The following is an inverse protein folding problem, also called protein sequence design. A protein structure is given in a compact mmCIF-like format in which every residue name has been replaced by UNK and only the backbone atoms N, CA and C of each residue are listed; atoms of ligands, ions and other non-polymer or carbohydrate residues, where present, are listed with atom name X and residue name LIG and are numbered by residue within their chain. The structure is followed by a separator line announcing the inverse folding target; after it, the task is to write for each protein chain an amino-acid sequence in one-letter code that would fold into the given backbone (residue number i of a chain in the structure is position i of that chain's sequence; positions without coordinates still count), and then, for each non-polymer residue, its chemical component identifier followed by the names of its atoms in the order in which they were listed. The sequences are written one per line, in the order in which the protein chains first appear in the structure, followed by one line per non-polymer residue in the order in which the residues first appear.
data_IF_031583322546
#
_entry.id   IF_031583322546
#
_cell.length_a   1.000
_cell.length_b   1.000
_cell.length_c   1.000
_cell.angle_alpha   90.00
_cell.angle_beta   90.00
_cell.angle_gamma   90.00
#
_symmetry.space_group_name_H-M   'P 1'
#
loop_
_entity.id
_entity.type
_entity.pdbx_description
1 polymer ?
#
# COMPACT_ATOMS: atom_id res chain seq x y z
N UNK A 1 68.33 -27.71 11.45
CA UNK A 1 67.15 -27.06 11.61
C UNK A 1 66.64 -26.13 10.29
N UNK A 2 65.74 -27.00 9.77
CA UNK A 2 64.65 -26.59 9.07
C UNK A 2 63.33 -25.40 9.83
N UNK A 3 63.28 -24.49 9.00
CA UNK A 3 62.68 -23.44 9.39
C UNK A 3 61.27 -23.46 8.54
N UNK A 4 59.78 -23.59 8.93
CA UNK A 4 58.91 -23.96 8.07
C UNK A 4 58.17 -22.24 8.31
N UNK A 5 57.84 -21.55 6.70
CA UNK A 5 57.45 -20.76 6.82
C UNK A 5 55.85 -20.77 7.06
N UNK A 6 55.30 -20.43 7.48
CA UNK A 6 53.52 -20.60 7.52
C UNK A 6 52.99 -19.07 6.63
N UNK A 7 52.53 -19.30 5.85
CA UNK A 7 52.03 -18.47 5.03
C UNK A 7 50.45 -18.63 5.88
N UNK A 8 49.54 -17.56 6.18
CA UNK A 8 48.31 -17.29 6.02
C UNK A 8 47.81 -16.29 5.04
N UNK A 9 47.10 -17.70 4.46
CA UNK A 9 46.54 -17.03 2.95
C UNK A 9 45.04 -16.47 3.54
N UNK A 10 44.91 -14.71 3.67
CA UNK A 10 43.66 -14.33 3.40
C UNK A 10 42.75 -15.11 2.74
N UNK A 11 41.63 -15.54 3.26
CA UNK A 11 40.31 -15.81 2.49
C UNK A 11 39.32 -14.44 2.46
N UNK A 12 39.33 -13.96 1.32
CA UNK A 12 37.92 -12.90 0.99
C UNK A 12 36.74 -13.63 0.61
N UNK A 13 35.71 -13.56 1.72
CA UNK A 13 34.73 -14.15 1.83
C UNK A 13 33.69 -13.02 0.65
N UNK A 14 33.95 -13.38 -0.29
CA UNK A 14 32.97 -12.55 -1.04
C UNK A 14 31.57 -13.12 -1.45
N UNK A 15 30.40 -12.55 -0.35
CA UNK A 15 29.36 -12.92 -0.38
C UNK A 15 28.70 -12.45 -2.09
N UNK A 16 28.41 -13.50 -3.17
CA UNK A 16 27.75 -13.43 -3.71
C UNK A 16 26.10 -13.14 -3.42
N UNK A 17 25.35 -12.03 -3.90
CA UNK A 17 24.15 -12.00 -3.30
C UNK A 17 23.35 -12.41 -4.73
N UNK A 18 22.82 -14.16 -4.01
CA UNK A 18 21.98 -14.65 -4.71
C UNK A 18 20.80 -13.80 -5.54
N UNK A 19 20.82 -13.54 -6.75
CA UNK A 19 19.54 -12.71 -7.68
C UNK A 19 18.32 -12.97 -6.28
N UNK A 20 17.61 -12.36 -5.87
CA UNK A 20 15.92 -12.62 -5.76
C UNK A 20 15.30 -12.06 -6.33
N UNK A 21 14.37 -13.22 -7.17
CA UNK A 21 13.53 -12.75 -8.22
C UNK A 21 12.26 -12.34 -6.86
N UNK A 22 11.53 -11.43 -7.60
CA UNK A 22 10.65 -10.89 -6.41
C UNK A 22 9.22 -11.83 -7.28
N UNK A 23 8.66 -12.46 -6.12
CA UNK A 23 7.36 -13.18 -6.24
C UNK A 23 6.21 -12.10 -6.61
N UNK A 24 6.05 -11.10 -7.39
CA UNK A 24 5.27 -10.38 -8.17
C UNK A 24 4.02 -10.86 -7.72
N UNK A 25 2.43 -10.04 -7.47
CA UNK A 25 1.27 -10.48 -7.27
C UNK A 25 0.30 -9.41 -8.14
N UNK A 26 -0.91 -9.93 -8.63
CA UNK A 26 -1.75 -8.59 -9.19
C UNK A 26 -1.80 -7.32 -8.41
N UNK A 27 -1.62 -5.98 -8.97
CA UNK A 27 -1.52 -4.93 -8.83
C UNK A 27 -0.04 -4.74 -7.82
N UNK A 28 0.67 -5.17 -7.63
CA UNK A 28 2.15 -4.80 -6.77
C UNK A 28 2.64 -3.83 -8.51
N UNK A 29 2.05 -3.62 -9.65
CA UNK A 29 2.46 -2.99 -10.78
C UNK A 29 1.46 -2.22 -11.07
N UNK A 30 1.37 -1.07 -11.66
CA UNK A 30 0.08 -0.69 -12.40
C UNK A 30 1.10 0.21 -13.87
N UNK A 31 0.06 -0.13 -14.87
CA UNK A 31 0.41 0.61 -16.35
C UNK A 31 -0.42 1.71 -15.90
N UNK A 32 0.21 2.81 -16.24
CA UNK A 32 0.05 4.20 -15.75
C UNK A 32 0.35 5.28 -17.20
N UNK A 33 0.73 4.61 -18.40
CA UNK A 33 1.00 5.07 -19.33
C UNK A 33 0.72 4.42 -20.64
N UNK A 34 0.63 4.87 -21.97
CA UNK A 34 0.41 3.75 -23.03
C UNK A 34 0.15 4.94 -24.10
N UNK A 35 0.74 4.46 -25.47
CA UNK A 35 1.12 5.94 -26.34
C UNK A 35 1.11 4.96 -27.62
N UNK A 36 0.33 4.69 -28.45
CA UNK A 36 0.55 4.02 -29.72
C UNK A 36 0.50 4.62 -30.80
N UNK A 37 0.60 6.39 -30.78
CA UNK A 37 0.82 7.03 -31.83
C UNK A 37 2.34 7.22 -32.00
N UNK A 38 3.32 7.07 -32.94
CA UNK A 38 4.55 6.87 -33.14
C UNK A 38 4.94 7.98 -32.15
N UNK A 39 6.56 7.54 -31.72
CA UNK A 39 7.20 6.33 -31.22
C UNK A 39 6.28 5.55 -30.05
N UNK A 40 6.04 4.49 -30.44
CA UNK A 40 5.63 3.89 -29.27
C UNK A 40 6.02 4.00 -27.80
N UNK A 41 5.23 3.60 -26.55
CA UNK A 41 5.36 3.97 -25.07
C UNK A 41 4.79 3.38 -24.02
N UNK A 42 5.42 2.54 -23.22
CA UNK A 42 4.15 2.67 -22.22
C UNK A 42 5.07 2.90 -20.71
N UNK A 43 5.02 2.87 -19.78
CA UNK A 43 5.39 3.56 -18.25
C UNK A 43 4.47 2.36 -17.21
N UNK A 44 5.27 1.89 -16.44
CA UNK A 44 4.54 1.35 -15.24
C UNK A 44 5.00 1.38 -13.97
N UNK A 45 4.25 2.01 -13.07
CA UNK A 45 4.67 1.89 -11.21
C UNK A 45 4.84 0.82 -10.47
N UNK A 46 5.93 0.19 -9.72
CA UNK A 46 5.95 -0.75 -9.22
C UNK A 46 5.24 -0.22 -7.79
N UNK A 47 4.26 -0.93 -7.27
CA UNK A 47 3.52 -0.22 -5.59
C UNK A 47 3.89 -1.25 -4.98
N UNK A 48 4.86 -2.54 -5.08
CA UNK A 48 5.48 -3.20 -4.34
C UNK A 48 7.31 -3.46 -4.77
N UNK A 49 8.17 -3.49 -3.56
CA UNK A 49 9.55 -3.69 -3.55
C UNK A 49 9.91 -4.69 -5.10
N UNK A 50 10.65 -4.11 -6.32
CA UNK A 50 10.96 -4.82 -6.98
C UNK A 50 12.73 -4.99 -6.65
N UNK A 51 13.44 -6.48 -6.08
CA UNK A 51 14.20 -6.93 -6.05
C UNK A 51 14.91 -7.08 -7.43
N UNK A 52 16.56 -7.11 -7.16
CA UNK A 52 17.69 -7.44 -8.53
C UNK A 52 17.29 -9.02 -8.90
N UNK A 53 17.13 -9.10 -10.28
CA UNK A 53 17.27 -10.39 -11.06
C UNK A 53 15.41 -10.49 -10.98
N UNK A 54 14.81 -9.57 -10.58
CA UNK A 54 13.54 -9.58 -11.28
C UNK A 54 13.06 -9.48 -12.77
N UNK A 55 12.30 -10.30 -13.09
CA UNK A 55 12.21 -10.47 -14.75
C UNK A 55 10.23 -10.42 -14.30
N UNK A 56 9.95 -9.21 -15.63
CA UNK A 56 8.57 -8.73 -15.96
C UNK A 56 8.71 -9.36 -17.22
N UNK A 57 7.28 -9.41 -18.03
CA UNK A 57 7.00 -9.43 -19.14
C UNK A 57 5.78 -9.05 -19.59
N UNK A 58 5.96 -8.60 -21.00
CA UNK A 58 4.25 -7.66 -21.41
C UNK A 58 4.12 -7.99 -22.51
N UNK A 59 3.22 -8.35 -22.85
CA UNK A 59 2.62 -8.90 -24.07
C UNK A 59 1.73 -7.80 -24.79
N UNK A 60 1.70 -7.42 -25.56
CA UNK A 60 0.71 -6.76 -26.55
C UNK A 60 -0.51 -8.20 -27.33
N UNK A 61 -0.30 -9.59 -26.78
CA UNK A 61 -1.15 -10.43 -27.43
C UNK A 61 -2.75 -10.57 -26.64
N UNK A 62 -3.70 -10.31 -27.19
CA UNK A 62 -5.05 -10.72 -26.52
C UNK A 62 -4.69 -12.12 -25.69
N UNK A 63 -5.56 -11.83 -24.55
CA UNK A 63 -5.99 -13.12 -23.55
C UNK A 63 -7.05 -13.67 -24.10
N UNK A 64 -7.05 -15.14 -24.44
CA UNK A 64 -8.40 -15.40 -24.79
C UNK A 64 -9.16 -16.38 -23.24
N UNK A 65 -9.30 -15.77 -22.46
CA UNK A 65 -9.13 -16.23 -21.20
C UNK A 65 -11.30 -16.42 -20.79
N UNK A 66 -12.10 -16.65 -21.74
CA UNK A 66 -13.20 -17.83 -22.58
C UNK A 66 -13.42 -18.95 -22.83
N UNK A 67 -11.87 -19.32 -23.09
CA UNK A 67 -12.30 -21.07 -23.48
C UNK A 67 -11.66 -21.76 -22.28
N UNK A 68 -11.92 -23.40 -22.59
CA UNK A 68 -11.91 -24.31 -21.54
C UNK A 68 -10.27 -24.22 -21.17
N UNK A 69 -9.32 -23.53 -22.16
CA UNK A 69 -7.88 -23.75 -22.06
C UNK A 69 -7.08 -22.26 -22.48
N UNK A 70 -7.05 -21.35 -21.48
CA UNK A 70 -7.01 -20.01 -21.81
C UNK A 70 -5.91 -19.59 -21.53
N UNK A 71 -4.84 -18.89 -22.65
CA UNK A 71 -3.53 -18.76 -23.21
C UNK A 71 -3.89 -17.45 -23.92
N UNK A 72 -2.39 -17.42 -24.22
CA UNK A 72 -2.32 -15.75 -25.05
C UNK A 72 -3.16 -16.03 -26.73
N UNK A 73 -3.28 -15.23 -27.31
CA UNK A 73 -3.80 -15.30 -28.84
C UNK A 73 -2.73 -15.90 -29.34
N UNK A 74 -2.98 -16.43 -30.55
CA UNK A 74 -2.14 -17.09 -31.33
C UNK A 74 -1.75 -15.85 -32.36
N UNK A 75 -1.12 -15.26 -31.91
CA UNK A 75 -0.72 -13.94 -33.22
C UNK A 75 0.85 -13.93 -33.05
N UNK A 76 1.44 -13.06 -34.27
CA UNK A 76 2.85 -12.98 -34.22
C UNK A 76 3.46 -11.48 -32.99
N UNK A 77 2.70 -10.84 -32.68
CA UNK A 77 2.91 -10.17 -31.86
C UNK A 77 4.54 -10.52 -31.04
N UNK A 78 5.15 -8.91 -30.54
CA UNK A 78 6.12 -9.43 -29.89
C UNK A 78 5.88 -10.23 -28.49
N UNK A 79 7.20 -10.57 -27.51
CA UNK A 79 6.74 -10.13 -26.35
C UNK A 79 7.74 -9.52 -25.57
N UNK A 80 8.16 -8.88 -24.57
CA UNK A 80 8.95 -7.46 -24.27
C UNK A 80 9.12 -8.19 -22.29
N UNK A 81 10.28 -8.35 -22.71
CA UNK A 81 11.05 -8.92 -21.61
C UNK A 81 11.60 -7.56 -20.43
N UNK A 82 10.90 -7.03 -19.60
CA UNK A 82 12.04 -6.19 -18.53
C UNK A 82 12.71 -6.95 -17.69
N UNK A 83 13.83 -6.84 -17.21
CA UNK A 83 14.63 -7.12 -16.32
C UNK A 83 15.07 -5.89 -15.38
N UNK A 84 15.27 -5.81 -14.00
CA UNK A 84 14.97 -4.89 -13.05
C UNK A 84 16.85 -4.93 -12.83
N UNK A 85 16.91 -3.57 -12.29
CA UNK A 85 18.70 -3.29 -12.78
C UNK A 85 18.53 -3.88 -11.04
N UNK A 86 20.89 -4.16 -10.86
CA UNK A 86 21.06 -4.69 -10.30
C UNK A 86 21.21 -3.91 -8.66
N UNK A 87 19.73 -3.08 -8.11
CA UNK A 87 19.78 -2.49 -6.80
C UNK A 87 17.92 -2.74 -7.31
N UNK A 88 17.80 -2.71 -5.71
CA UNK A 88 15.90 -2.84 -5.50
C UNK A 88 15.52 -1.72 -5.64
N UNK A 89 14.29 -1.70 -6.26
CA UNK A 89 13.37 -0.53 -6.79
C UNK A 89 12.51 -0.31 -5.86
N UNK A 90 12.46 1.08 -4.78
CA UNK A 90 11.23 0.64 -3.64
C UNK A 90 9.82 1.10 -4.76
N UNK A 91 8.54 0.95 -3.55
CA UNK A 91 7.19 1.15 -4.52
C UNK A 91 7.07 2.46 -4.89
N UNK A 92 6.81 2.71 -5.93
CA UNK A 92 6.58 4.20 -6.08
C UNK A 92 7.55 4.15 -7.57
N UNK A 93 8.30 4.09 -7.98
CA UNK A 93 9.30 4.00 -8.71
C UNK A 93 8.25 3.93 -9.94
N UNK A 94 8.43 4.49 -10.91
CA UNK A 94 8.05 4.23 -12.55
C UNK A 94 9.22 4.07 -13.49
N UNK A 95 8.69 3.29 -14.52
CA UNK A 95 10.04 2.77 -15.28
C UNK A 95 9.02 3.27 -16.79
N UNK A 96 9.68 4.03 -17.54
CA UNK A 96 9.27 4.12 -18.78
C UNK A 96 10.25 3.34 -19.71
N UNK A 97 9.39 2.79 -20.81
CA UNK A 97 9.80 2.04 -21.95
C UNK A 97 9.65 2.37 -23.02
N UNK A 98 10.58 3.00 -23.89
CA UNK A 98 10.40 3.49 -25.24
C UNK A 98 10.80 2.61 -26.15
N UNK A 99 10.04 2.61 -26.77
CA UNK A 99 10.02 1.66 -28.48
C UNK A 99 10.63 2.26 -29.38
N UNK A 100 11.86 1.67 -30.45
CA UNK A 100 11.82 2.80 -31.00
C UNK A 100 11.61 2.71 -32.70
N UNK A 101 11.27 3.70 -33.38
CA UNK A 101 10.38 3.60 -34.28
C UNK A 101 11.46 3.26 -35.60
N UNK A 102 12.81 3.47 -35.46
CA UNK A 102 13.64 2.78 -36.44
C UNK A 102 14.22 1.46 -36.50
N UNK A 103 13.22 0.50 -35.62
CA UNK A 103 13.89 -0.83 -35.36
C UNK A 103 14.74 -1.44 -34.78
N UNK A 104 15.39 -0.33 -33.27
CA UNK A 104 15.65 -0.61 -32.63
C UNK A 104 15.55 -1.45 -31.47
N UNK A 105 16.13 -2.12 -30.91
CA UNK A 105 15.66 -2.29 -29.67
C UNK A 105 15.09 -1.36 -28.57
N UNK A 106 14.18 -1.81 -27.75
CA UNK A 106 13.52 -0.63 -26.73
C UNK A 106 14.41 -0.78 -25.80
N UNK A 107 13.72 0.71 -25.41
CA UNK A 107 14.87 1.19 -24.21
C UNK A 107 13.93 1.43 -22.63
N UNK A 108 14.45 1.24 -21.64
CA UNK A 108 13.90 1.36 -20.32
C UNK A 108 14.46 2.77 -19.74
N UNK A 109 14.22 3.62 -19.26
CA UNK A 109 14.80 4.26 -18.04
C UNK A 109 15.24 3.71 -17.04
N UNK A 110 15.06 2.67 -16.21
CA UNK A 110 15.81 1.45 -15.32
C UNK A 110 15.40 -0.11 -16.11
N UNK A 111 16.98 -0.56 -15.70
CA UNK A 111 16.50 -1.98 -16.07
C UNK A 111 17.26 -1.97 -17.31
N UNK A 112 16.50 -3.17 -17.87
CA UNK A 112 16.70 -3.57 -19.69
C UNK A 112 15.49 -3.68 -19.83
N UNK A 113 15.40 -4.00 -21.21
CA UNK A 113 14.18 -4.02 -21.81
C UNK A 113 14.92 -5.00 -23.30
N UNK A 114 14.17 -6.07 -23.63
CA UNK A 114 14.72 -6.79 -25.02
C UNK A 114 13.05 -7.63 -25.16
N UNK A 115 12.69 -7.61 -26.65
CA UNK A 115 11.86 -7.68 -27.44
C UNK A 115 12.21 -9.12 -28.47
N UNK A 116 11.27 -10.33 -28.41
CA UNK A 116 11.29 -11.17 -29.45
C UNK A 116 10.59 -11.26 -30.47
N UNK A 117 10.61 -9.95 -31.33
CA UNK A 117 10.19 -9.70 -32.34
C UNK A 117 10.13 -8.12 -32.84
N UNK A 118 9.54 -7.74 -33.71
CA UNK A 118 8.95 -6.53 -33.67
C UNK A 118 7.83 -6.06 -32.70
N UNK A 119 7.72 -4.90 -32.33
CA UNK A 119 7.22 -4.51 -31.36
C UNK A 119 6.77 -3.05 -32.15
N UNK A 120 5.06 -3.33 -31.25
CA UNK A 120 4.74 -1.54 -31.64
C UNK A 120 2.67 -2.22 -31.26
N UNK A 121 2.57 -1.06 -30.43
CA UNK A 121 0.86 -0.73 -30.48
C UNK A 121 0.16 0.01 -32.00
N UNK A 122 -1.09 -1.05 -31.84
CA UNK A 122 -1.80 -0.98 -33.22
C UNK A 122 -2.53 0.37 -33.00
N UNK A 123 -2.69 1.12 -33.75
CA UNK A 123 -3.24 2.94 -33.93
C UNK A 123 -5.12 2.41 -34.05
N UNK A 124 -5.53 1.34 -33.68
CA UNK A 124 -6.88 0.56 -33.89
C UNK A 124 -6.98 0.02 -32.00
N UNK A 125 -6.10 0.44 -31.36
CA UNK A 125 -6.26 -0.28 -29.80
C UNK A 125 -5.35 -1.16 -30.23
N UNK A 126 -4.88 -1.12 -28.32
CA UNK A 126 -4.47 -2.61 -28.34
C UNK A 126 -4.42 -3.24 -26.53
N UNK A 127 -3.68 -3.92 -26.17
CA UNK A 127 -3.81 -4.42 -24.83
C UNK A 127 -2.53 -4.55 -24.69
N UNK A 128 -1.84 -4.21 -23.31
CA UNK A 128 -0.66 -4.40 -22.54
C UNK A 128 -0.76 -5.34 -21.29
N UNK A 129 -0.44 -6.59 -21.41
CA UNK A 129 -0.71 -7.68 -20.63
C UNK A 129 0.55 -7.75 -19.48
N UNK A 130 0.51 -7.62 -18.41
CA UNK A 130 1.78 -7.67 -17.52
C UNK A 130 1.94 -8.87 -16.68
N UNK A 131 2.82 -9.72 -17.03
CA UNK A 131 3.16 -11.20 -16.01
C UNK A 131 4.29 -11.47 -15.62
N UNK A 132 4.46 -12.52 -15.18
CA UNK A 132 5.70 -13.33 -14.44
C UNK A 132 5.68 -14.72 -14.79
N UNK A 133 6.42 -15.55 -15.13
CA UNK A 133 6.38 -17.19 -15.61
C UNK A 133 6.69 -17.15 -17.24
N UNK A 134 5.72 -18.08 -17.59
CA UNK A 134 5.86 -18.50 -19.33
C UNK A 134 4.64 -17.97 -19.54
N UNK A 135 4.45 -17.69 -20.45
CA UNK A 135 3.28 -17.21 -21.67
C UNK A 135 2.27 -18.31 -21.57
N UNK A 136 2.85 -19.76 -21.33
CA UNK A 136 1.74 -20.92 -21.40
C UNK A 136 1.56 -20.95 -19.77
N UNK A 137 1.90 -20.58 -18.81
CA UNK A 137 1.35 -20.30 -17.45
C UNK A 137 1.65 -18.75 -16.95
N UNK A 138 0.91 -18.12 -17.19
CA UNK A 138 1.18 -16.87 -16.46
C UNK A 138 0.81 -16.24 -15.31
N UNK A 139 1.72 -15.75 -14.57
CA UNK A 139 0.65 -15.25 -13.86
C UNK A 139 0.88 -13.61 -13.63
N UNK A 140 -0.73 -13.21 -14.07
CA UNK A 140 -0.67 -11.33 -14.16
C UNK A 140 -0.15 -11.05 -12.73
N UNK A 141 0.14 -9.87 -13.23
CA UNK A 141 0.52 -8.67 -12.13
C UNK A 141 -0.57 -7.87 -12.48
N UNK A 142 -1.02 -7.19 -13.61
CA UNK A 142 -1.73 -5.74 -14.58
C UNK A 142 -2.03 -6.05 -15.85
N UNK A 143 -3.26 -5.71 -16.46
CA UNK A 143 -3.71 -5.27 -17.60
C UNK A 143 -3.93 -4.10 -17.54
N UNK A 144 -3.57 -3.67 -19.13
CA UNK A 144 -4.09 -2.07 -19.65
C UNK A 144 -4.67 -2.50 -21.37
N UNK A 145 -5.77 -2.08 -21.28
CA UNK A 145 -6.28 -1.87 -22.68
C UNK A 145 -7.15 -0.77 -23.30
N UNK A 146 -6.65 -0.07 -24.42
CA UNK A 146 -6.69 1.16 -24.97
C UNK A 146 -8.53 0.64 -25.25
N UNK A 147 -9.02 -0.35 -25.67
CA UNK A 147 -10.11 -1.31 -25.94
C UNK A 147 -10.76 -1.41 -24.84
N UNK A 148 -12.40 -1.76 -24.77
CA UNK A 148 -13.32 -2.42 -23.44
C UNK A 148 -12.64 -3.95 -23.67
N UNK A 149 -12.74 -4.40 -22.24
CA UNK A 149 -12.35 -5.82 -22.26
C UNK A 149 -13.27 -6.48 -23.01
N UNK A 150 -12.87 -7.53 -23.47
CA UNK A 150 -14.49 -8.57 -24.40
C UNK A 150 -15.11 -9.29 -23.27
N UNK A 151 -16.64 -9.29 -23.57
CA UNK A 151 -17.62 -10.10 -22.40
C UNK A 151 -17.95 -11.08 -23.42
N UNK A 152 -17.93 -11.27 -24.80
CA UNK A 152 -18.18 -12.56 -25.41
C UNK A 152 -17.45 -12.51 -26.70
N UNK A 153 -16.95 -13.92 -27.45
CA UNK A 153 -16.01 -14.20 -28.78
C UNK A 153 -14.69 -14.27 -28.29
N UNK A 154 -14.21 -14.25 -29.66
CA UNK A 154 -12.52 -14.56 -29.80
C UNK A 154 -11.82 -13.07 -29.76
N UNK A 155 -10.76 -12.88 -29.03
CA UNK A 155 -10.10 -12.14 -29.11
C UNK A 155 -9.70 -11.70 -30.62
N UNK A 156 -9.30 -10.77 -31.39
CA UNK A 156 -8.47 -10.24 -32.31
C UNK A 156 -7.18 -9.97 -31.72
N UNK A 157 -6.22 -9.02 -32.78
CA UNK A 157 -5.03 -8.53 -32.09
C UNK A 157 -5.78 -7.22 -31.65
N UNK A 158 -6.58 -6.90 -31.62
CA UNK A 158 -6.30 -5.32 -30.78
C UNK A 158 -7.33 -5.56 -29.91
N UNK A 159 -7.59 -6.52 -29.23
CA UNK A 159 -8.86 -7.23 -28.36
C UNK A 159 -8.83 -7.78 -27.34
N UNK A 160 -8.78 -8.20 -26.27
CA UNK A 160 -8.76 -9.26 -25.19
C UNK A 160 -10.10 -9.49 -24.16
N UNK A 161 -9.51 -10.51 -23.39
CA UNK A 161 -10.29 -10.54 -22.49
C UNK A 161 -9.66 -9.95 -21.36
N UNK A 162 -10.14 -10.02 -20.16
CA UNK A 162 -9.75 -9.60 -18.76
C UNK A 162 -8.69 -10.61 -18.07
N UNK A 163 -8.13 -10.67 -17.99
CA UNK A 163 -6.63 -11.51 -17.25
C UNK A 163 -7.26 -12.45 -15.88
N UNK A 164 -8.02 -13.52 -16.18
CA UNK A 164 -8.10 -14.46 -14.96
C UNK A 164 -7.30 -13.95 -13.75
N UNK A 165 -7.97 -13.51 -12.94
CA UNK A 165 -7.42 -12.89 -11.40
C UNK A 165 -7.16 -11.12 -11.36
N UNK A 166 -6.95 -10.89 -12.18
CA UNK A 166 -7.11 -9.22 -12.45
C UNK A 166 -8.36 -8.52 -12.44
N UNK A 167 -8.81 -7.39 -11.82
CA UNK A 167 -9.84 -6.84 -11.62
C UNK A 167 -9.92 -5.81 -12.08
N UNK A 168 -10.94 -5.15 -13.18
CA UNK A 168 -11.28 -4.10 -14.06
C UNK A 168 -11.35 -2.59 -13.31
N UNK A 169 -10.52 -1.80 -13.01
CA UNK A 169 -10.71 -0.17 -12.48
C UNK A 169 -10.13 -0.67 -10.51
N UNK A 170 -9.10 -1.65 -10.72
CA UNK A 170 -7.76 -1.76 -9.25
C UNK A 170 -6.79 -2.82 -10.23
N UNK A 171 -6.73 -3.88 -10.80
CA UNK A 171 -5.77 -4.41 -11.38
C UNK A 171 -5.65 -4.46 -13.03
N UNK A 172 -6.59 -4.15 -13.21
CA UNK A 172 -6.67 -4.08 -14.68
C UNK A 172 -7.34 -2.29 -15.29
N UNK A 173 -7.21 -2.42 -16.61
CA UNK A 173 -8.14 -1.02 -16.97
C UNK A 173 -8.32 -1.26 -18.26
N UNK A 174 -9.40 -0.82 -18.48
CA UNK A 174 -10.13 -0.51 -20.10
C UNK A 174 -10.51 0.80 -20.42
N UNK A 175 -11.00 0.99 -21.44
CA UNK A 175 -11.72 2.26 -21.28
C UNK A 175 -13.30 1.62 -22.47
N UNK A 176 -14.39 2.66 -22.21
CA UNK A 176 -15.17 2.16 -23.61
C UNK A 176 -15.41 2.49 -24.43
N UNK A 177 -14.26 3.67 -24.85
CA UNK A 177 -14.05 4.06 -26.20
C UNK A 177 -12.68 4.18 -26.64
N UNK A 178 -12.21 3.29 -27.67
CA UNK A 178 -10.82 3.31 -28.01
C UNK A 178 -9.97 4.74 -28.40
N UNK A 179 -9.08 5.04 -27.73
CA UNK A 179 -7.89 6.17 -27.94
C UNK A 179 -6.63 5.49 -27.74
N UNK A 180 -5.56 6.11 -28.70
CA UNK A 180 -4.37 6.10 -29.10
C UNK A 180 -3.31 6.21 -27.88
N UNK A 181 -3.69 7.76 -26.95
CA UNK A 181 -2.43 7.76 -26.36
C UNK A 181 -3.25 7.74 -24.88
N UNK A 182 -2.98 7.80 -23.83
CA UNK A 182 -3.34 7.54 -22.63
C UNK A 182 -2.45 7.81 -21.60
N UNK A 183 -2.46 8.85 -20.61
CA UNK A 183 -1.59 8.63 -19.42
C UNK A 183 -2.30 9.31 -18.18
N UNK A 184 -1.73 8.52 -16.86
CA UNK A 184 -2.83 8.86 -15.55
C UNK A 184 -2.33 10.20 -14.97
N UNK A 185 -3.00 10.92 -14.82
CA UNK A 185 -3.09 12.40 -14.02
C UNK A 185 -2.36 13.06 -13.55
N UNK A 186 -2.43 12.03 -12.55
CA UNK A 186 -2.31 12.71 -11.48
C UNK A 186 -0.52 12.89 -10.89
N UNK A 187 0.13 13.90 -11.47
CA UNK A 187 1.47 13.86 -10.89
C UNK A 187 2.11 13.66 -9.23
N UNK A 188 1.38 13.10 -8.28
CA UNK A 188 1.69 13.05 -7.40
C UNK A 188 0.25 12.00 -6.71
N UNK A 189 0.70 10.86 -6.33
CA UNK A 189 -0.06 9.93 -5.41
C UNK A 189 0.39 9.89 -4.24
N UNK A 190 -0.56 9.36 -2.97
CA UNK A 190 0.40 9.02 -1.70
C UNK A 190 -1.11 8.45 -1.50
N UNK A 191 -0.51 7.40 -0.68
CA UNK A 191 -1.43 6.34 -0.14
C UNK A 191 -0.79 4.41 -0.02
N UNK A 192 -2.17 3.80 0.56
CA UNK A 192 -1.48 2.59 0.23
C UNK A 192 -1.44 2.16 -0.90
N UNK A 193 -0.89 0.87 -1.36
CA UNK A 193 -0.76 0.11 -2.55
C UNK A 193 -2.46 0.05 -3.21
N UNK A 194 -3.19 -0.23 -2.41
CA UNK A 194 -4.98 -0.44 -2.82
C UNK A 194 -5.47 0.60 -3.47
N UNK A 195 -5.06 1.66 -2.20
CA UNK A 195 -5.79 2.78 -2.70
C UNK A 195 -5.34 3.40 -3.75
N UNK A 196 -4.05 3.50 -4.49
CA UNK A 196 -3.41 4.10 -5.89
C UNK A 196 -3.93 2.91 -6.71
N UNK A 197 -3.99 1.69 -6.79
CA UNK A 197 -4.54 1.16 -7.71
C UNK A 197 -5.97 1.52 -7.82
N UNK A 198 -6.58 1.81 -6.99
CA UNK A 198 -8.21 2.71 -7.14
C UNK A 198 -8.21 3.83 -7.79
N UNK A 199 -6.86 4.58 -6.92
CA UNK A 199 -6.40 5.60 -8.10
C UNK A 199 -6.44 5.61 -9.55
N UNK A 200 -5.46 5.00 -9.79
CA UNK A 200 -5.19 4.58 -11.21
C UNK A 200 -6.42 3.74 -11.86
N UNK A 201 -7.33 3.40 -11.04
CA UNK A 201 -8.26 2.48 -11.67
C UNK A 201 -9.71 3.55 -12.43
N UNK A 202 -9.52 4.67 -11.54
CA UNK A 202 -10.96 5.41 -12.49
C UNK A 202 -10.60 6.05 -13.28
N UNK A 203 -11.49 6.26 -14.56
CA UNK A 203 -11.11 6.70 -15.83
C UNK A 203 -10.60 7.99 -15.62
N UNK A 204 -11.97 8.52 -14.97
CA UNK A 204 -11.68 9.95 -14.57
C UNK A 204 -10.51 10.42 -14.54
N UNK A 205 -9.35 9.76 -13.83
CA UNK A 205 -7.85 9.87 -13.58
C UNK A 205 -6.89 9.86 -14.54
N UNK A 206 -7.57 9.59 -16.15
CA UNK A 206 -6.71 9.76 -17.30
C UNK A 206 -7.41 10.76 -18.53
N UNK A 207 -5.97 11.15 -18.70
CA UNK A 207 -5.76 12.15 -20.36
C UNK A 207 -5.67 10.69 -21.09
N UNK A 208 -6.94 11.08 -22.51
CA UNK A 208 -6.86 10.01 -23.52
C UNK A 208 -7.07 11.35 -24.65
N UNK A 209 -6.27 10.87 -25.49
CA UNK A 209 -6.36 11.38 -27.16
C UNK A 209 -5.97 10.11 -28.17
N UNK A 210 -6.15 10.85 -29.25
CA UNK A 210 -6.02 10.27 -30.95
C UNK A 210 -4.80 11.39 -31.08
N UNK A 211 -3.57 11.90 -30.43
CA UNK A 211 -2.28 12.43 -31.04
C UNK A 211 -1.47 12.44 -29.83
N UNK A 212 -0.46 11.86 -30.35
CA UNK A 212 0.98 11.70 -29.45
C UNK A 212 1.21 12.59 -28.59
N UNK A 213 0.89 12.27 -27.28
CA UNK A 213 1.42 13.46 -26.12
C UNK A 213 3.20 13.43 -26.11
N UNK A 214 3.53 14.89 -26.40
CA UNK A 214 4.84 14.80 -26.88
C UNK A 214 5.65 14.68 -25.12
N UNK A 215 5.09 15.08 -24.60
CA UNK A 215 5.39 15.20 -22.83
C UNK A 215 4.51 14.44 -21.46
N UNK A 216 4.79 13.47 -21.28
CA UNK A 216 4.12 12.60 -20.11
C UNK A 216 4.36 13.33 -19.00
N UNK A 217 3.83 13.72 -17.76
CA UNK A 217 3.70 13.78 -16.83
C UNK A 217 5.08 12.89 -15.95
N UNK A 218 6.06 13.61 -15.05
CA UNK A 218 6.85 13.08 -13.95
C UNK A 218 6.07 12.41 -12.80
N UNK A 219 6.00 11.54 -12.44
CA UNK A 219 5.07 10.93 -11.53
C UNK A 219 5.30 10.82 -9.97
N UNK A 220 5.79 11.35 -9.29
CA UNK A 220 5.93 11.17 -7.83
C UNK A 220 4.70 10.03 -6.77
N UNK A 221 5.09 8.55 -6.93
CA UNK A 221 4.22 8.38 -5.81
C UNK A 221 5.25 7.78 -3.92
N UNK A 222 3.96 8.00 -3.39
CA UNK A 222 4.69 7.81 -1.93
C UNK A 222 3.49 6.63 -1.43
N UNK A 223 4.10 5.08 -1.75
CA UNK A 223 3.51 4.44 -1.41
C UNK A 223 3.61 3.93 0.25
N UNK A 224 2.82 3.45 0.92
CA UNK A 224 2.91 3.05 2.31
C UNK A 224 3.07 1.49 1.94
N UNK A 225 4.25 1.36 2.69
CA UNK A 225 4.75 0.08 2.95
C UNK A 225 4.11 -0.87 3.98
N UNK A 226 4.06 -1.46 4.40
CA UNK A 226 3.21 -2.63 5.19
C UNK A 226 3.84 -3.93 5.78
N UNK A 227 3.89 -4.09 7.42
CA UNK A 227 4.20 -5.07 8.02
C UNK A 227 2.22 -6.08 8.32
N UNK A 228 2.59 -6.73 8.47
CA UNK A 228 1.53 -7.78 8.68
C UNK A 228 2.02 -8.46 9.97
N UNK A 229 0.65 -8.60 10.47
CA UNK A 229 1.25 -9.58 12.28
C UNK A 229 1.04 -11.34 11.54
N UNK A 230 1.68 -12.05 12.38
CA UNK A 230 1.75 -13.05 12.29
C UNK A 230 0.33 -13.62 12.66
N UNK A 231 0.10 -14.65 12.29
CA UNK A 231 -1.29 -15.38 12.96
C UNK A 231 -1.20 -15.75 14.63
N UNK A 232 -0.41 -15.75 14.85
CA UNK A 232 -0.02 -15.77 16.45
C UNK A 232 1.32 -14.75 17.10
N UNK A 233 1.82 -14.61 18.20
CA UNK A 233 2.86 -13.79 19.00
C UNK A 233 2.19 -12.57 20.09
N UNK A 234 3.40 -11.83 20.43
CA UNK A 234 2.62 -10.94 21.28
C UNK A 234 3.03 -9.55 20.08
N UNK A 235 1.89 -8.46 19.47
CA UNK A 235 1.63 -8.26 19.14
C UNK A 235 2.80 -6.83 19.14
N UNK A 236 4.05 -6.64 20.65
CA UNK A 236 4.61 -5.77 20.59
C UNK A 236 5.68 -6.18 20.20
N UNK A 237 6.07 -7.66 19.68
CA UNK A 237 7.24 -8.01 19.14
C UNK A 237 7.46 -8.26 17.52
N UNK A 238 8.47 -7.62 17.39
CA UNK A 238 9.07 -6.81 15.88
C UNK A 238 9.15 -8.31 15.24
N UNK A 239 9.50 -9.53 16.40
CA UNK A 239 9.55 -10.81 15.12
C UNK A 239 7.95 -11.56 14.85
N UNK A 240 7.09 -11.05 15.48
CA UNK A 240 5.69 -11.48 15.19
C UNK A 240 4.82 -10.38 13.97
N UNK A 241 5.60 -9.39 13.23
CA UNK A 241 5.13 -9.25 11.59
C UNK A 241 6.45 -9.93 10.95
N UNK A 242 5.68 -9.37 9.61
CA UNK A 242 6.60 -9.27 8.51
C UNK A 242 5.82 -8.66 6.67
N UNK A 243 6.88 -8.48 6.12
CA UNK A 243 6.37 -8.25 5.10
C UNK A 243 5.33 -8.27 4.09
N UNK A 244 5.39 -9.96 3.73
CA UNK A 244 4.28 -10.41 2.88
C UNK A 244 2.87 -10.23 3.63
N UNK A 245 1.98 -10.44 3.30
CA UNK A 245 0.25 -10.38 3.50
C UNK A 245 0.01 -11.29 4.12
N UNK A 246 0.87 -12.58 4.93
CA UNK A 246 0.14 -13.74 5.94
C UNK A 246 1.09 -14.05 6.69
N UNK A 247 1.70 -12.43 6.77
CA UNK A 247 2.59 -12.12 8.23
C UNK A 247 4.02 -13.00 7.93
N UNK A 248 4.15 -13.19 7.25
CA UNK A 248 5.55 -14.15 6.89
C UNK A 248 6.76 -12.91 5.87
N UNK A 249 7.90 -13.27 5.74
CA UNK A 249 8.98 -12.83 5.23
C UNK A 249 9.63 -12.19 6.68
N UNK A 250 10.42 -10.86 6.05
CA UNK A 250 11.47 -10.10 6.78
C UNK A 250 10.78 -9.46 7.79
N UNK A 251 10.97 -9.34 9.08
CA UNK A 251 10.45 -9.10 10.61
C UNK A 251 10.96 -7.34 10.09
N UNK A 252 10.25 -6.18 10.95
CA UNK A 252 10.27 -5.00 10.67
C UNK A 252 11.71 -4.88 11.76
N UNK A 253 12.72 -3.74 11.68
CA UNK A 253 13.81 -3.47 12.85
C UNK A 253 12.78 -2.51 13.36
N UNK A 254 12.07 -1.72 13.56
CA UNK A 254 11.61 -0.94 14.63
C UNK A 254 10.32 -0.94 14.16
N UNK A 255 8.76 -0.57 15.00
CA UNK A 255 8.00 -0.03 15.14
C UNK A 255 7.40 1.50 15.21
N UNK A 256 8.66 2.05 14.79
CA UNK A 256 8.70 3.55 14.92
C UNK A 256 8.77 4.13 13.53
N UNK A 257 9.69 3.35 12.70
CA UNK A 257 9.85 3.69 11.63
C UNK A 257 9.49 4.39 10.29
N UNK A 258 9.37 5.14 9.82
CA UNK A 258 8.75 6.10 8.65
C UNK A 258 7.88 5.28 7.72
N UNK A 259 7.07 5.78 7.09
CA UNK A 259 6.58 5.13 5.48
C UNK A 259 5.93 3.17 5.94
N UNK A 260 5.83 2.88 6.96
CA UNK A 260 4.93 1.76 7.45
C UNK A 260 4.26 1.87 8.23
N UNK A 261 3.01 0.63 7.90
CA UNK A 261 1.90 0.89 8.45
C UNK A 261 1.92 -0.60 9.08
N UNK A 262 0.96 -0.87 10.70
CA UNK A 262 1.44 -2.01 10.87
C UNK A 262 0.21 -2.96 10.73
N UNK A 263 -0.37 -3.66 10.01
CA UNK A 263 -1.69 -4.12 9.48
C UNK A 263 -1.72 -5.57 10.67
N UNK A 264 -2.31 -4.60 11.96
CA UNK A 264 -3.01 -6.38 12.87
C UNK A 264 -4.14 -7.03 11.41
N UNK A 265 -3.32 -7.96 11.61
CA UNK A 265 -3.80 -8.93 10.29
C UNK A 265 -3.85 -10.85 10.98
N UNK A 266 -4.06 -11.07 10.02
CA UNK A 266 -4.11 -12.76 10.08
C UNK A 266 -4.55 -13.17 11.26
N UNK A 267 -5.17 -12.40 12.06
CA UNK A 267 -5.95 -12.54 14.00
C UNK A 267 -7.49 -12.51 13.42
N UNK A 268 -8.02 -12.59 14.22
CA UNK A 268 -9.26 -12.62 14.41
C UNK A 268 -9.99 -12.40 16.09
N UNK A 269 -11.03 -11.85 16.31
CA UNK A 269 -11.34 -11.71 17.64
C UNK A 269 -10.84 -10.81 18.51
N UNK A 270 -10.82 -11.01 19.45
CA UNK A 270 -10.18 -10.26 21.12
C UNK A 270 -8.49 -10.78 20.95
N UNK A 271 -7.92 -9.95 20.24
CA UNK A 271 -6.55 -9.70 20.62
C UNK A 271 -6.26 -8.20 21.71
N UNK A 272 -5.37 -8.86 22.77
CA UNK A 272 -4.78 -7.57 24.01
C UNK A 272 -2.82 -7.38 23.70
N UNK A 273 -2.95 -6.16 24.01
CA UNK A 273 -1.84 -6.48 24.95
C UNK A 273 -1.09 -6.74 25.84
N UNK A 274 0.26 -6.75 25.61
CA UNK A 274 1.00 -7.39 26.82
C UNK A 274 2.00 -6.34 27.18
N UNK A 275 2.36 -5.36 26.75
CA UNK A 275 3.32 -4.21 27.23
C UNK A 275 2.78 -2.72 26.37
N UNK A 276 3.12 -1.40 27.23
CA UNK A 276 3.12 -0.82 26.19
C UNK A 276 3.64 -0.80 24.96
N UNK A 277 2.74 0.10 23.98
CA UNK A 277 3.30 -0.21 22.23
C UNK A 277 3.22 0.94 22.20
N UNK A 278 4.54 1.54 21.43
CA UNK A 278 4.84 2.61 20.30
C UNK A 278 4.74 2.06 18.77
N UNK A 279 4.41 2.86 18.10
CA UNK A 279 4.86 2.59 16.71
C UNK A 279 3.78 4.34 15.96
N UNK A 280 4.33 3.99 14.59
CA UNK A 280 3.78 5.35 13.72
C UNK A 280 2.37 5.42 13.12
N UNK A 281 2.15 4.06 12.20
CA UNK A 281 0.84 4.02 11.85
C UNK A 281 0.00 2.28 12.10
N UNK A 282 -0.99 2.22 12.52
CA UNK A 282 -1.48 1.60 13.03
C UNK A 282 -3.35 0.65 12.16
N UNK A 283 -2.91 0.03 11.67
CA UNK A 283 -3.95 -0.90 10.62
C UNK A 283 -4.83 -2.06 11.61
N UNK A 284 -6.04 -1.78 12.25
CA UNK A 284 -6.78 -2.91 12.56
C UNK A 284 -7.62 -3.51 11.99
N UNK A 285 -7.23 -5.03 11.64
CA UNK A 285 -8.22 -5.64 10.54
C UNK A 285 -9.55 -5.80 11.33
N UNK A 286 -10.33 -6.12 9.95
CA UNK A 286 -11.85 -6.70 10.07
C UNK A 286 -11.86 -7.58 10.79
N UNK A 287 -13.08 -7.54 12.03
CA UNK A 287 -13.01 -8.72 13.12
C UNK A 287 -12.36 -8.19 13.91
N UNK A 288 -11.13 -7.49 14.51
CA UNK A 288 -10.73 -7.74 15.40
C UNK A 288 -10.59 -6.43 16.50
N UNK A 289 -10.72 -7.27 17.91
CA UNK A 289 -11.17 -6.00 18.57
C UNK A 289 -9.60 -5.77 19.61
N UNK A 290 -8.85 -4.89 19.68
CA UNK A 290 -7.27 -4.89 20.14
C UNK A 290 -7.74 -4.42 21.80
N UNK A 291 -7.81 -5.11 22.49
CA UNK A 291 -7.56 -4.67 23.65
C UNK A 291 -6.61 -3.90 24.42
N UNK A 292 -6.77 -2.42 24.98
CA UNK A 292 -5.14 -2.55 25.93
C UNK A 292 -5.04 -2.96 27.14
N UNK A 293 -5.86 -3.70 27.70
CA UNK A 293 -5.25 -3.88 28.83
C UNK A 293 -4.59 -3.80 30.05
N UNK A 294 -4.86 -2.50 30.48
CA UNK A 294 -4.62 -1.77 31.35
C UNK A 294 -2.59 -0.97 30.63
N UNK A 295 -2.61 -1.13 29.34
CA UNK A 295 -1.44 -0.67 28.91
C UNK A 295 -1.79 0.55 28.35
N UNK A 296 -0.45 1.18 28.04
CA UNK A 296 -0.79 2.71 26.86
C UNK A 296 -0.72 1.88 25.17
N UNK A 297 -1.47 2.78 24.50
CA UNK A 297 -0.99 2.98 22.92
C UNK A 297 -0.62 4.12 22.41
N UNK A 298 0.64 3.95 21.86
CA UNK A 298 1.28 5.25 21.42
C UNK A 298 1.46 5.27 19.79
N UNK A 299 0.84 6.38 19.30
CA UNK A 299 0.65 6.11 17.84
C UNK A 299 0.94 7.41 17.16
N UNK A 300 1.36 7.27 15.69
CA UNK A 300 1.17 8.33 15.38
C UNK A 300 -0.42 8.98 14.61
N UNK A 301 -0.80 7.32 13.98
CA UNK A 301 -1.79 7.51 13.15
C UNK A 301 -2.86 6.35 12.90
N UNK A 302 -4.09 6.20 13.42
CA UNK A 302 -4.80 4.79 13.11
C UNK A 302 -5.41 5.35 11.82
N UNK A 303 -5.07 3.93 11.24
CA UNK A 303 -6.09 3.73 10.27
C UNK A 303 -7.11 3.10 9.89
N UNK A 304 -7.66 3.88 8.92
CA UNK A 304 -9.40 2.97 9.08
C UNK A 304 -9.84 2.36 8.04
N UNK A 305 -8.50 1.95 7.19
CA UNK A 305 -9.31 1.07 6.18
C UNK A 305 -9.08 -0.32 6.94
N UNK A 306 -8.88 -0.49 7.80
CA UNK A 306 -9.26 -2.09 8.31
C UNK A 306 -10.22 -2.11 8.89
N UNK A 307 -11.20 -1.26 8.89
CA UNK A 307 -12.28 -1.51 9.99
C UNK A 307 -12.52 -2.64 11.47
N UNK A 308 -11.34 -2.64 11.68
CA UNK A 308 -11.55 -3.18 13.55
C UNK A 308 -11.54 -1.99 14.08
N UNK A 309 -11.62 -2.46 15.83
CA UNK A 309 -12.22 -1.52 16.95
C UNK A 309 -10.86 -1.51 17.97
N UNK A 310 -10.94 -0.24 19.17
CA UNK A 310 -10.16 -0.69 19.78
C UNK A 310 -11.07 -1.12 21.09
N UNK A 311 -10.94 -1.91 21.53
CA UNK A 311 -11.46 -2.23 23.00
C UNK A 311 -10.30 -1.57 24.35
N UNK A 312 -11.11 -0.85 24.81
CA UNK A 312 -10.61 0.28 26.15
C UNK A 312 -11.42 -0.02 27.29
N UNK A 313 -10.76 0.53 28.94
CA UNK A 313 -11.45 0.86 29.45
C UNK A 313 -10.93 1.56 30.72
N UNK A 314 -11.31 1.36 31.99
CA UNK A 314 -10.87 3.03 32.93
C UNK A 314 -9.59 2.52 33.29
N UNK A 315 -8.68 1.53 32.93
CA UNK A 315 -7.11 1.64 33.01
C UNK A 315 -6.12 1.77 31.82
N UNK A 316 -6.92 2.25 30.91
CA UNK A 316 -6.16 1.90 29.61
C UNK A 316 -5.43 3.24 29.34
N UNK A 317 -4.92 3.49 28.44
CA UNK A 317 -4.31 4.86 28.09
C UNK A 317 -3.91 5.14 26.30
N UNK A 318 -4.35 6.46 25.60
CA UNK A 318 -3.78 6.20 24.73
C UNK A 318 -3.05 7.76 24.25
N UNK A 319 -2.24 7.56 23.19
CA UNK A 319 -1.49 8.78 22.56
C UNK A 319 -1.23 8.47 21.46
N UNK A 320 -1.72 9.49 21.00
CA UNK A 320 -1.71 9.95 19.28
C UNK A 320 -1.07 11.35 19.29
N UNK A 321 -0.04 11.61 18.61
CA UNK A 321 1.52 11.81 18.34
C UNK A 321 1.50 12.77 17.11
N UNK A 322 0.20 12.17 16.12
CA UNK A 322 0.02 13.30 14.80
C UNK A 322 -1.33 13.16 13.97
N UNK A 323 -1.29 12.99 12.88
CA UNK A 323 -2.55 13.60 12.21
C UNK A 323 -3.14 11.86 12.01
N UNK A 324 -4.17 11.35 13.00
CA UNK A 324 -4.81 10.48 12.98
C UNK A 324 -6.54 10.44 12.55
N UNK A 325 -6.92 8.93 11.86
CA UNK A 325 -8.49 8.74 11.89
C UNK A 325 -8.67 8.89 12.77
N UNK A 326 -10.83 8.94 12.74
CA UNK A 326 -11.06 8.80 14.30
C UNK A 326 -11.29 7.89 15.20
N UNK A 327 -10.86 7.71 16.23
CA UNK A 327 -10.97 6.69 17.45
C UNK A 327 -11.98 5.63 17.22
N UNK A 328 -11.58 4.63 16.52
CA UNK A 328 -13.16 3.61 16.70
C UNK A 328 -12.84 2.66 17.75
N UNK A 329 -13.75 3.15 18.59
CA UNK A 329 -14.10 2.38 19.92
C UNK A 329 -15.06 1.20 19.80
N UNK A 330 -15.08 0.47 20.57
CA UNK A 330 -15.61 -0.73 20.49
C UNK A 330 -17.26 -0.24 21.43
N UNK A 331 -17.92 -0.15 21.70
CA UNK A 331 -19.61 -0.35 22.20
C UNK A 331 -20.03 1.33 21.92
N UNK A 332 -21.24 1.21 22.12
CA UNK A 332 -21.79 2.70 22.30
C UNK A 332 -20.98 3.89 23.19
N UNK A 333 -20.38 3.21 24.19
CA UNK A 333 -20.06 4.73 24.92
C UNK A 333 -18.54 3.21 25.87
N UNK A 334 -17.55 3.75 25.12
CA UNK A 334 -16.17 3.29 25.56
C UNK A 334 -15.37 4.32 27.09
N UNK A 335 -15.34 3.42 28.29
CA UNK A 335 -14.12 4.40 29.32
C UNK A 335 -12.82 4.19 28.90
N UNK A 336 -12.09 5.25 29.07
CA UNK A 336 -11.04 5.07 28.94
C UNK A 336 -10.10 6.23 30.07
N UNK A 337 -9.08 5.68 30.49
CA UNK A 337 -8.26 6.30 31.90
C UNK A 337 -7.81 7.58 31.29
N UNK A 338 -7.09 7.60 29.94
CA UNK A 338 -6.06 8.87 29.92
C UNK A 338 -6.29 8.48 27.81
N UNK A 339 -6.20 10.17 27.77
CA UNK A 339 -6.24 10.50 26.16
C UNK A 339 -5.36 11.58 26.33
N UNK A 340 -4.08 11.37 25.45
CA UNK A 340 -2.98 12.53 25.63
C UNK A 340 -3.23 12.71 23.59
N UNK A 341 -3.09 13.87 23.61
CA UNK A 341 -3.07 14.78 22.41
C UNK A 341 -1.66 15.45 22.42
N UNK A 342 -0.28 14.53 21.74
CA UNK A 342 0.65 15.55 21.55
C UNK A 342 1.57 16.16 20.35
N UNK A 343 2.25 16.83 19.79
CA UNK A 343 3.46 16.95 18.66
C UNK A 343 2.24 17.44 17.46
N UNK A 344 0.95 18.47 17.84
CA UNK A 344 -0.16 18.80 17.37
C UNK A 344 -0.85 18.08 16.58
N UNK A 345 -0.90 16.72 17.20
CA UNK A 345 -2.29 15.78 17.11
C UNK A 345 -3.14 16.33 16.62
N UNK A 346 -4.19 16.06 15.54
CA UNK A 346 -5.67 16.04 15.10
C UNK A 346 -6.29 14.55 15.22
N UNK A 347 -7.18 14.57 16.28
CA UNK A 347 -8.46 13.07 16.07
C UNK A 347 -9.73 13.64 16.47
N UNK A 348 -10.84 12.75 15.91
CA UNK A 348 -12.20 12.81 16.44
C UNK A 348 -12.86 11.23 16.86
N UNK A 349 -13.69 11.71 17.41
CA UNK A 349 -14.21 10.51 18.28
C UNK A 349 -15.11 10.07 17.60
N UNK A 350 -15.87 8.90 17.41
CA UNK A 350 -16.35 8.44 16.81
C UNK A 350 -17.66 8.12 17.50
N UNK A 351 -16.94 6.88 18.66
CA UNK A 351 -17.67 6.41 19.77
C UNK A 351 -17.89 7.42 20.85
N UNK A 352 -18.88 7.42 21.56
CA UNK A 352 -18.73 7.34 22.99
C UNK A 352 -17.73 7.08 23.73
N UNK A 353 -16.55 8.56 24.14
CA UNK A 353 -15.76 8.50 24.95
C UNK A 353 -15.87 8.72 26.21
N UNK A 354 -15.82 8.01 27.13
CA UNK A 354 -16.12 8.32 28.85
C UNK A 354 -15.13 8.56 29.56
N UNK A 355 -14.45 9.51 30.34
CA UNK A 355 -13.26 9.57 31.15
C UNK A 355 -14.13 9.39 32.58
N UNK A 356 -12.99 8.70 33.18
CA UNK A 356 -13.55 8.49 34.95
C UNK A 356 -13.40 9.47 35.63
N UNK A 357 -14.22 9.86 36.97
CA UNK A 357 -13.70 10.47 38.01
C UNK A 357 -12.98 9.42 39.24
N UNK A 358 -13.59 9.35 40.34
CA UNK A 358 -12.84 8.77 41.24
C UNK A 358 -12.49 9.09 41.78
N UNK A 359 -11.76 8.37 43.06
CA UNK A 359 -10.23 8.43 43.95
C UNK A 359 -9.02 8.56 42.72
N UNK A 360 -8.68 8.35 41.70
CA UNK A 360 -7.99 8.54 40.82
C UNK A 360 -8.38 8.75 39.41
N UNK A 361 -8.98 10.08 38.94
CA UNK A 361 -9.46 10.69 38.08
C UNK A 361 -8.52 10.27 36.66
N UNK A 362 -9.67 10.41 35.22
CA UNK A 362 -8.78 10.27 33.94
C UNK A 362 -8.33 11.38 33.42
N UNK A 363 -8.09 11.60 32.76
CA UNK A 363 -7.35 12.78 31.99
C UNK A 363 -7.84 13.01 29.99
N UNK A 364 -7.94 13.85 29.69
CA UNK A 364 -8.07 14.10 28.19
C UNK A 364 -6.59 15.28 28.55
N UNK A 365 -5.39 15.18 27.62
CA UNK A 365 -4.66 16.52 27.65
C UNK A 365 -4.44 16.64 26.05
N UNK A 366 -4.42 18.09 25.85
CA UNK A 366 -4.17 18.79 24.76
C UNK A 366 -2.72 19.48 24.64
N UNK A 367 -1.67 19.16 24.15
CA UNK A 367 -0.36 19.70 23.91
C UNK A 367 -0.53 20.85 22.34
N UNK A 368 0.39 21.73 22.73
CA UNK A 368 0.48 22.81 21.63
C UNK A 368 -0.02 21.95 20.20
N UNK A 369 -0.93 22.89 19.45
CA UNK A 369 -1.83 22.87 17.93
C UNK A 369 -2.20 21.48 18.17
N UNK A 370 -2.63 20.82 19.36
CA UNK A 370 -3.20 19.76 19.22
C UNK A 370 -4.90 19.92 19.03
N UNK A 371 -5.45 19.23 18.30
CA UNK A 371 -6.95 19.27 18.29
C UNK A 371 -7.73 17.61 18.37
N UNK A 372 -8.85 17.76 19.54
CA UNK A 372 -9.59 16.89 19.93
C UNK A 372 -11.27 17.65 18.97
N UNK A 373 -11.35 16.63 17.79
CA UNK A 373 -12.92 17.35 17.91
C UNK A 373 -13.90 15.86 18.19
N UNK A 374 -14.81 16.45 19.19
CA UNK A 374 -15.26 15.90 20.03
C UNK A 374 -16.73 15.21 19.36
N UNK A 375 -17.17 15.95 18.46
CA UNK A 375 -18.27 15.60 18.15
C UNK A 375 -19.80 15.23 18.89
N UNK A 376 -19.85 16.04 19.99
CA UNK A 376 -20.40 15.69 20.95
C UNK A 376 -20.25 14.48 22.01
N UNK A 377 -19.31 13.93 22.12
CA UNK A 377 -19.49 12.37 22.25
C UNK A 377 -18.25 12.48 23.65
N UNK A 378 -17.79 13.18 23.93
CA UNK A 378 -16.40 13.28 24.94
C UNK A 378 -17.51 13.36 26.53
N UNK A 379 -17.54 12.60 27.43
CA UNK A 379 -18.03 12.77 28.66
C UNK A 379 -16.70 12.72 29.60
N UNK A 380 -17.03 14.14 30.38
CA UNK A 380 -16.13 13.67 31.27
C UNK A 380 -16.39 13.50 32.87
N UNK A 381 -16.70 12.51 33.59
CA UNK A 381 -17.27 12.14 34.61
C UNK A 381 -17.05 12.76 36.25
N UNK A 382 -17.62 12.85 37.00
CA UNK A 382 -16.80 13.01 38.25
C UNK A 382 -17.74 12.60 39.82
N UNK A 383 -16.96 12.45 40.83
CA UNK A 383 -18.25 11.95 41.84
C UNK A 383 -17.78 12.43 43.33
N UNK A 384 -17.50 12.01 44.11
CA UNK A 384 -17.22 12.63 45.79
C UNK A 384 -15.50 13.08 46.07
N UNK A 385 -15.31 12.04 45.34
CA UNK A 385 -13.83 11.41 45.14
C UNK A 385 -12.88 12.05 44.53
N UNK A 386 -13.18 12.87 43.43
CA UNK A 386 -12.54 13.00 42.17
C UNK A 386 -13.48 13.60 41.05
N UNK A 387 -13.25 14.30 40.18
CA UNK A 387 -13.40 14.70 38.61
C UNK A 387 -12.35 14.25 37.38
N UNK A 388 -12.77 14.10 36.54
CA UNK A 388 -11.94 14.20 35.62
C UNK A 388 -11.78 15.14 34.30
N UNK A 389 -10.62 15.25 34.33
CA UNK A 389 -10.14 16.47 34.09
C UNK A 389 -9.79 16.48 32.39
N UNK A 390 -9.52 17.64 31.81
CA UNK A 390 -9.18 18.28 30.18
C UNK A 390 -7.97 19.47 31.04
N UNK A 391 -6.45 18.55 31.10
CA UNK A 391 -5.43 18.89 31.24
C UNK A 391 -4.23 19.70 30.08
N UNK A 392 -3.61 20.49 30.53
CA UNK A 392 -2.30 20.71 29.49
C UNK A 392 -2.91 21.51 28.20
N UNK A 393 -4.32 22.45 28.13
CA UNK A 393 -4.17 22.99 26.77
C UNK A 393 -3.65 23.97 26.46
N UNK A 394 -2.85 23.06 25.11
CA UNK A 394 -1.22 24.33 24.96
C UNK A 394 -1.84 24.83 23.96
N UNK A 395 -0.47 25.94 23.51
CA UNK A 395 -0.20 27.12 22.83
C UNK A 395 -1.39 26.70 21.60
N UNK A 396 -2.42 27.69 20.88
CA UNK A 396 -2.86 27.07 19.97
C UNK A 396 -3.44 25.30 19.98
N UNK A 397 -3.99 24.83 21.30
CA UNK A 397 -4.82 23.65 21.11
C UNK A 397 -6.02 24.00 20.86
N UNK A 398 -6.99 23.02 20.27
CA UNK A 398 -8.29 23.35 20.06
C UNK A 398 -9.09 22.12 20.65
N UNK A 399 -10.12 22.33 21.74
CA UNK A 399 -10.92 21.51 21.16
C UNK A 399 -12.82 21.70 20.86
N UNK A 400 -13.00 20.82 19.46
CA UNK A 400 -13.98 21.28 18.76
C UNK A 400 -15.33 20.21 19.22
N UNK A 401 -16.52 20.93 19.59
CA UNK A 401 -17.48 20.21 19.68
C UNK A 401 -17.76 20.55 21.50
N UNK A 402 -19.18 19.83 21.76
CA UNK A 402 -19.35 19.09 22.74
C UNK A 402 -18.62 18.52 23.88
N UNK A 403 -18.25 19.28 25.40
CA UNK A 403 -18.09 18.31 26.34
C UNK A 403 -19.09 18.07 27.39
N UNK A 404 -20.07 16.99 27.60
CA UNK A 404 -20.70 16.28 28.45
C UNK A 404 -20.01 16.00 30.25
N UNK A 405 -20.34 17.04 31.11
CA UNK A 405 -20.11 16.72 32.32
C UNK A 405 -21.30 15.74 33.07
N UNK A 406 -20.83 14.57 33.23
CA UNK A 406 -21.72 13.85 34.05
C UNK A 406 -21.43 13.02 35.80
N UNK A 407 -21.90 14.13 36.34
CA UNK A 407 -21.76 13.25 38.19
C UNK A 407 -22.33 12.67 38.14
N UNK A 408 -21.84 11.14 39.08
CA UNK A 408 -22.15 10.00 39.52
C UNK A 408 -22.71 9.61 41.17
#
# INVERSE_FOLDING_TARGET
MKKYLVCWGLMAISSQIQAQDSLLMAGDIAIIAFQADNNDQFVFVNLATIYPGTKIQFSEKGWNGSLATPAFASSSEALHVWNSPNHPLLPGTFIRVDFNSSGGSPEANLGTVQSTGNAGFAASGDQLIAFQGSPNNPRFLYAFSSNPWLSSGSPSSNQSWLPTGLLNGRSARDFSKEMDDQYFLMPISIGTRDSVLAMIGRQENWFRTNTRVAQIPEWHFYIFRGYYSKPSGNLSELTSWGLELDGSGAAPTSFVDSGYTFYLANRSGLQKLDTNWTLKRLCIGNGIKLALNGFMLSVQDLAQEGLGKLLVDANDQITITGQSGPLMLEGDTATLKKLVLTGGAMIGLNSTLQIPGGPDPGTVTLDSYAVLTTNNKLILCSNAQGAASLQQLGKSSQLIGSVINKNF
#
